data_IF_024511184521
#
_entry.id   IF_024511184521
#
_cell.length_a   1.000
_cell.length_b   1.000
_cell.length_c   1.000
_cell.angle_alpha   90.00
_cell.angle_beta   90.00
_cell.angle_gamma   90.00
#
_symmetry.space_group_name_H-M   'P 1'
#
loop_
_entity.id
_entity.type
_entity.pdbx_description
1 polymer ?
#
# COMPACT_ATOMS: atom_id res chain seq x y z
N UNK A 1 -37.71 2.79 -9.46
CA UNK A 1 -36.28 3.31 -10.79
C UNK A 1 -35.05 4.22 -10.10
N UNK A 2 -35.28 4.98 -10.24
CA UNK A 2 -34.12 6.19 -9.99
C UNK A 2 -33.87 5.82 -8.43
N UNK A 3 -34.38 5.29 -7.11
CA UNK A 3 -34.03 4.63 -5.94
C UNK A 3 -32.87 3.72 -5.87
N UNK A 4 -33.30 2.92 -7.34
CA UNK A 4 -31.93 1.78 -7.26
C UNK A 4 -31.13 1.72 -7.71
N UNK A 5 -31.46 2.92 -8.66
CA UNK A 5 -30.17 3.38 -9.38
C UNK A 5 -28.65 4.11 -8.22
N UNK A 6 -29.27 5.03 -7.63
CA UNK A 6 -28.32 6.00 -6.56
C UNK A 6 -27.94 4.96 -5.90
N UNK A 7 -28.84 3.89 -5.60
CA UNK A 7 -28.33 3.00 -4.12
C UNK A 7 -26.88 1.93 -4.72
N UNK A 8 -27.02 1.36 -6.09
CA UNK A 8 -26.45 0.64 -6.68
C UNK A 8 -24.78 1.63 -7.02
N UNK A 9 -24.80 3.03 -7.65
CA UNK A 9 -23.57 3.77 -7.65
C UNK A 9 -23.34 4.13 -6.23
N UNK A 10 -24.05 4.48 -5.29
CA UNK A 10 -22.95 4.61 -4.19
C UNK A 10 -22.33 3.26 -3.55
N UNK A 11 -23.07 2.33 -3.39
CA UNK A 11 -22.38 0.95 -2.91
C UNK A 11 -21.26 0.68 -4.06
N UNK A 12 -21.68 0.72 -5.37
CA UNK A 12 -20.41 0.62 -6.44
C UNK A 12 -19.34 0.98 -6.34
N UNK A 13 -19.31 2.87 -6.03
CA UNK A 13 -18.19 3.33 -5.94
C UNK A 13 -17.64 3.05 -5.03
N UNK A 14 -18.14 2.59 -3.65
CA UNK A 14 -17.37 2.55 -2.19
C UNK A 14 -16.50 0.70 -2.53
N UNK A 15 -17.56 -0.14 -3.35
CA UNK A 15 -16.76 -1.21 -3.64
C UNK A 15 -15.56 -1.20 -5.02
N UNK A 16 -15.19 0.13 -5.53
CA UNK A 16 -14.21 0.03 -6.51
C UNK A 16 -13.61 0.94 -5.94
N UNK A 17 -13.63 1.75 -5.16
CA UNK A 17 -12.93 2.63 -4.18
C UNK A 17 -12.00 1.55 -3.25
N UNK A 18 -12.58 0.91 -2.79
CA UNK A 18 -11.82 -0.21 -1.88
C UNK A 18 -11.14 -1.32 -2.71
N UNK A 19 -11.37 -1.80 -3.58
CA UNK A 19 -11.11 -2.25 -4.45
C UNK A 19 -9.60 -1.74 -5.38
N UNK A 20 -9.96 -0.51 -5.72
CA UNK A 20 -8.54 -0.10 -6.35
C UNK A 20 -7.67 0.55 -5.38
N UNK A 21 -8.16 0.82 -4.34
CA UNK A 21 -7.10 0.72 -2.58
C UNK A 21 -6.26 -0.40 -2.74
N UNK A 22 -6.98 -1.22 -2.88
CA UNK A 22 -6.39 -3.24 -2.36
C UNK A 22 -5.36 -3.24 -3.23
N UNK A 23 -5.84 -2.60 -4.50
CA UNK A 23 -5.28 -3.29 -6.14
C UNK A 23 -3.86 -2.72 -5.94
N UNK A 24 -4.02 -1.41 -6.01
CA UNK A 24 -3.03 -0.42 -5.73
C UNK A 24 -1.44 -0.83 -4.68
N UNK A 25 -1.68 -1.74 -3.45
CA UNK A 25 -0.53 -1.82 -2.60
C UNK A 25 0.08 -3.24 -3.63
N UNK A 26 -0.49 -4.20 -4.26
CA UNK A 26 0.28 -5.24 -4.62
C UNK A 26 0.14 -5.42 -6.17
N UNK A 27 -0.02 -4.64 -7.13
CA UNK A 27 -0.56 -5.15 -8.79
C UNK A 27 0.72 -6.22 -9.07
N UNK A 28 0.72 -7.45 -9.51
CA UNK A 28 1.59 -7.70 -10.84
C UNK A 28 2.46 -6.89 -11.47
N UNK A 29 3.68 -6.74 -11.15
CA UNK A 29 4.68 -6.48 -12.25
C UNK A 29 4.55 -6.61 -13.55
N UNK A 30 4.63 -6.08 -14.40
CA UNK A 30 5.08 -6.36 -16.05
C UNK A 30 5.77 -7.35 -16.36
N UNK A 31 6.09 -8.05 -17.36
CA UNK A 31 6.92 -9.21 -17.66
C UNK A 31 8.32 -8.68 -17.50
N UNK A 32 8.77 -7.47 -17.74
CA UNK A 32 9.94 -7.20 -17.95
C UNK A 32 10.93 -6.94 -16.33
N UNK A 33 9.71 -6.65 -15.25
CA UNK A 33 9.91 -6.67 -13.61
C UNK A 33 9.81 -7.99 -12.82
N UNK A 34 9.44 -8.70 -13.81
CA UNK A 34 9.02 -10.19 -12.94
C UNK A 34 10.28 -10.50 -12.14
N UNK A 35 11.53 -10.33 -12.63
CA UNK A 35 12.78 -10.47 -11.97
C UNK A 35 13.21 -9.71 -10.63
N UNK A 36 12.07 -8.64 -10.48
CA UNK A 36 12.15 -7.92 -9.23
C UNK A 36 10.96 -8.29 -8.01
N UNK A 37 9.70 -9.12 -8.62
CA UNK A 37 8.74 -9.39 -7.83
C UNK A 37 9.34 -9.73 -6.03
N UNK A 38 10.33 -10.05 -5.84
CA UNK A 38 10.76 -10.60 -4.96
C UNK A 38 11.19 -9.56 -4.06
N UNK A 39 11.66 -8.35 -4.52
CA UNK A 39 11.98 -7.26 -3.83
C UNK A 39 10.91 -5.92 -3.74
N UNK A 40 9.98 -5.92 -4.47
CA UNK A 40 8.65 -5.36 -4.58
C UNK A 40 8.06 -6.18 -3.27
N UNK A 41 7.51 -7.58 -2.96
CA UNK A 41 6.98 -7.89 -2.02
C UNK A 41 7.65 -7.38 -0.93
N UNK A 42 8.63 -7.31 -0.61
CA UNK A 42 9.92 -6.52 1.13
C UNK A 42 9.30 -5.28 1.28
N UNK A 43 9.31 -4.53 -0.46
CA UNK A 43 9.07 -2.60 -0.17
C UNK A 43 7.98 -2.11 0.53
N UNK A 44 7.19 -2.72 0.90
CA UNK A 44 5.84 -2.47 2.27
C UNK A 44 6.44 -1.95 3.64
N UNK A 45 7.53 -2.84 3.77
CA UNK A 45 8.22 -2.60 5.05
C UNK A 45 9.56 -1.73 5.37
N UNK A 46 9.55 -1.08 4.49
CA UNK A 46 10.34 -0.02 4.58
C UNK A 46 10.00 1.26 5.59
N UNK A 47 9.15 1.98 5.69
CA UNK A 47 8.15 2.61 6.78
C UNK A 47 8.51 2.11 7.97
N UNK A 48 8.64 0.79 8.57
CA UNK A 48 9.40 0.74 9.81
C UNK A 48 10.74 0.52 9.75
N UNK A 49 11.62 0.26 8.94
CA UNK A 49 12.84 0.51 8.68
C UNK A 49 13.21 1.81 9.27
N UNK A 50 12.50 3.06 8.59
CA UNK A 50 12.85 4.54 8.87
C UNK A 50 12.03 4.64 10.78
N UNK A 51 11.27 4.09 10.72
CA UNK A 51 11.16 3.99 12.25
C UNK A 51 12.20 3.29 13.10
N UNK A 52 12.56 1.91 13.22
CA UNK A 52 13.89 1.69 13.84
C UNK A 52 15.19 2.05 13.30
N UNK A 53 15.53 2.89 12.51
CA UNK A 53 16.55 4.09 12.17
C UNK A 53 16.36 5.06 12.71
N UNK A 54 15.55 5.79 13.12
CA UNK A 54 15.28 6.84 14.11
C UNK A 54 15.73 6.35 15.13
N UNK A 55 15.87 5.00 16.49
CA UNK A 55 16.17 4.83 17.35
C UNK A 55 17.96 4.08 17.49
N UNK A 56 17.97 3.47 15.79
CA UNK A 56 19.06 3.72 15.36
C UNK A 56 19.99 4.69 15.79
N UNK A 57 19.87 6.37 14.95
CA UNK A 57 19.99 7.46 15.04
C UNK A 57 20.14 7.84 16.12
N UNK A 58 19.33 7.85 17.27
CA UNK A 58 19.22 8.15 18.53
C UNK A 58 20.44 7.52 19.92
N UNK A 59 20.22 6.35 19.51
CA UNK A 59 21.26 5.59 20.18
C UNK A 59 22.86 6.02 20.03
N UNK A 60 22.98 6.16 18.48
CA UNK A 60 24.46 6.68 18.13
C UNK A 60 24.71 8.10 18.63
N UNK A 61 23.70 8.54 19.05
CA UNK A 61 24.19 10.34 19.70
C UNK A 61 24.07 9.93 21.33
N UNK A 62 23.67 8.77 21.97
CA UNK A 62 23.37 8.86 23.27
C UNK A 62 21.94 8.87 23.70
N UNK A 63 20.86 8.98 23.13
CA UNK A 63 19.45 9.83 23.50
C UNK A 63 19.68 11.00 24.49
N UNK A 64 20.77 11.57 23.63
CA UNK A 64 20.39 13.66 24.13
C UNK A 64 19.38 14.26 23.76
#
# INVERSE_FOLDING_TARGET
MIFMTIIFDFYGNDMVISNLLSDSILAKLPEAYAIFDPIVNVMPVIPVFFLLLAFVWQASVSFR
#
